data_IF_563396538777
#
_entry.id   IF_563396538777
#
_cell.length_a   1.000
_cell.length_b   1.000
_cell.length_c   1.000
_cell.angle_alpha   90.00
_cell.angle_beta   90.00
_cell.angle_gamma   90.00
#
_symmetry.space_group_name_H-M   'P 1'
#
loop_
_entity.id
_entity.type
_entity.pdbx_description
1 polymer ?
#
# COMPACT_ATOMS: atom_id res chain seq x y z
N UNK A 1 23.79 20.00 10.95
CA UNK A 1 23.32 21.42 10.95
C UNK A 1 21.84 20.62 11.35
N UNK A 2 21.07 21.71 12.02
CA UNK A 2 20.01 21.29 12.56
C UNK A 2 18.57 21.57 11.57
N UNK A 3 18.71 20.52 11.20
CA UNK A 3 17.25 19.77 9.90
C UNK A 3 16.06 20.59 10.49
N UNK A 4 15.48 21.74 10.36
CA UNK A 4 14.07 22.07 10.64
C UNK A 4 12.96 21.32 10.63
N UNK A 5 12.39 21.04 11.30
CA UNK A 5 10.92 19.96 11.03
C UNK A 5 10.16 20.72 9.74
N UNK A 6 9.97 19.45 8.80
CA UNK A 6 8.85 19.71 7.77
C UNK A 6 7.74 20.07 8.27
N UNK A 7 6.98 20.90 7.30
CA UNK A 7 5.75 21.35 8.04
C UNK A 7 4.64 20.18 7.20
N UNK A 8 3.45 20.11 7.95
CA UNK A 8 2.91 19.21 7.36
C UNK A 8 2.34 19.60 5.30
N UNK A 9 2.28 20.40 5.28
CA UNK A 9 2.02 20.74 4.04
C UNK A 9 2.92 20.51 3.31
N UNK A 10 4.53 20.51 3.34
CA UNK A 10 5.22 20.05 2.36
C UNK A 10 5.26 18.14 2.59
N UNK A 11 5.39 18.17 3.89
CA UNK A 11 4.65 16.32 3.62
C UNK A 11 3.92 16.12 2.90
N UNK A 12 2.44 16.64 2.73
CA UNK A 12 1.45 16.63 2.12
C UNK A 12 1.60 16.59 0.49
N UNK A 13 2.47 17.90 -0.06
CA UNK A 13 2.24 17.84 -1.38
C UNK A 13 3.92 17.03 -1.81
N UNK A 14 4.56 16.10 -0.76
CA UNK A 14 5.27 15.40 -1.35
C UNK A 14 4.63 14.13 -1.50
N UNK A 15 3.80 13.81 -0.76
CA UNK A 15 3.01 12.31 -0.88
C UNK A 15 2.11 13.13 -1.83
N UNK A 16 1.58 13.92 -2.26
CA UNK A 16 0.77 13.91 -3.11
C UNK A 16 1.84 13.86 -4.90
N UNK A 17 2.65 14.44 -4.93
CA UNK A 17 4.12 14.46 -6.05
C UNK A 17 4.34 12.80 -5.69
N UNK A 18 4.68 12.21 -5.04
CA UNK A 18 4.82 10.32 -5.43
C UNK A 18 3.85 9.78 -5.88
N UNK A 19 2.37 10.11 -5.33
CA UNK A 19 1.26 9.76 -6.05
C UNK A 19 1.18 9.70 -7.20
N UNK A 20 1.70 10.96 -7.59
CA UNK A 20 1.25 11.45 -9.25
C UNK A 20 2.14 10.90 -10.06
N UNK A 21 3.79 10.83 -9.44
CA UNK A 21 5.08 10.03 -9.90
C UNK A 21 4.82 8.71 -10.59
N UNK A 22 4.30 8.13 -9.42
CA UNK A 22 4.08 6.52 -9.45
C UNK A 22 2.75 6.36 -10.37
N UNK A 23 1.91 6.81 -10.40
CA UNK A 23 0.57 6.55 -11.86
C UNK A 23 1.13 7.00 -13.01
N UNK A 24 2.14 8.05 -12.90
CA UNK A 24 3.02 8.20 -14.22
C UNK A 24 3.97 7.13 -15.38
N UNK A 25 4.50 5.80 -14.10
CA UNK A 25 4.60 4.58 -15.30
C UNK A 25 3.70 4.16 -16.27
N UNK A 26 4.37 3.61 -16.93
CA UNK A 26 3.29 3.22 -17.87
C UNK A 26 3.30 1.71 -17.99
N UNK A 27 3.83 0.91 -17.34
CA UNK A 27 3.87 -0.37 -16.53
C UNK A 27 2.70 -0.64 -15.37
N UNK A 28 2.18 -1.85 -15.93
CA UNK A 28 1.12 -1.94 -14.47
C UNK A 28 1.88 -2.51 -13.01
N UNK A 29 2.80 -2.97 -13.56
CA UNK A 29 3.52 -4.10 -12.38
C UNK A 29 4.26 -2.84 -11.11
N UNK A 30 4.84 -1.34 -12.32
CA UNK A 30 5.42 -0.71 -11.44
C UNK A 30 4.47 0.27 -10.90
N UNK A 31 3.39 1.23 -11.28
CA UNK A 31 1.83 1.90 -11.27
C UNK A 31 2.01 1.02 -9.97
N UNK A 32 1.25 -0.30 -9.67
CA UNK A 32 0.57 -0.59 -8.70
C UNK A 32 1.92 -0.82 -7.73
N UNK A 33 3.07 -1.29 -7.67
CA UNK A 33 3.94 -1.73 -6.70
C UNK A 33 4.44 -0.01 -6.31
N UNK A 34 4.78 0.79 -6.89
CA UNK A 34 5.13 2.01 -6.34
C UNK A 34 3.85 3.02 -5.97
N UNK A 35 2.58 2.99 -6.00
CA UNK A 35 1.51 3.52 -5.34
C UNK A 35 1.57 2.48 -4.72
N UNK A 36 1.32 1.34 -4.51
CA UNK A 36 1.71 0.71 -2.74
C UNK A 36 2.47 0.99 -1.99
N UNK A 37 3.54 0.88 -2.25
CA UNK A 37 5.35 1.18 -1.55
C UNK A 37 5.25 2.47 -1.46
N UNK A 38 4.52 3.64 -2.13
CA UNK A 38 4.45 5.16 -1.72
C UNK A 38 3.78 5.40 0.00
N UNK A 39 2.29 4.65 -0.55
CA UNK A 39 1.10 4.48 0.57
C UNK A 39 2.07 3.95 1.74
N UNK A 40 2.48 2.87 1.70
CA UNK A 40 2.89 2.07 3.01
C UNK A 40 4.26 2.97 3.80
N UNK A 41 5.56 3.21 2.96
CA UNK A 41 6.35 4.07 3.23
C UNK A 41 5.66 5.55 4.05
N UNK A 42 4.90 6.02 3.53
CA UNK A 42 4.14 7.13 4.50
C UNK A 42 3.38 6.95 5.57
N UNK A 43 2.99 5.59 5.72
CA UNK A 43 1.86 5.35 6.42
C UNK A 43 2.92 4.59 7.69
N UNK A 44 3.94 3.93 7.65
CA UNK A 44 5.25 3.64 8.26
C UNK A 44 5.94 4.76 9.25
N UNK A 45 6.07 5.54 7.84
CA UNK A 45 6.55 6.82 8.52
C UNK A 45 6.60 7.80 9.82
N UNK A 46 4.62 8.22 9.48
CA UNK A 46 4.19 9.26 10.05
C UNK A 46 2.84 8.76 11.06
N UNK A 47 2.39 7.34 11.19
CA UNK A 47 1.51 6.73 11.79
C UNK A 47 2.09 5.85 13.13
N UNK A 48 1.86 5.80 14.48
CA UNK A 48 2.26 5.02 15.52
C UNK A 48 2.20 3.27 14.39
N UNK A 49 2.73 2.61 15.06
CA UNK A 49 3.14 1.15 14.68
C UNK A 49 1.45 0.32 14.95
N UNK A 50 0.83 0.68 15.72
CA UNK A 50 -0.57 0.18 15.71
C UNK A 50 -1.28 0.22 14.98
N UNK A 51 -1.26 1.42 14.34
CA UNK A 51 -2.23 2.23 13.72
C UNK A 51 -1.73 2.36 11.83
N UNK A 52 -0.42 1.94 11.80
CA UNK A 52 0.24 1.34 10.24
C UNK A 52 -0.34 0.43 9.80
N UNK A 53 -0.36 -0.81 10.52
CA UNK A 53 -0.59 -2.00 10.23
C UNK A 53 -2.09 -2.11 10.16
N UNK A 54 -3.04 -1.50 11.00
CA UNK A 54 -4.57 -1.39 10.78
C UNK A 54 -5.14 -0.37 9.42
N UNK A 55 -4.71 0.40 9.03
CA UNK A 55 -4.89 1.07 7.86
C UNK A 55 -4.54 1.03 6.42
N UNK A 56 -3.63 -0.25 6.19
CA UNK A 56 -2.93 -0.54 4.73
C UNK A 56 -3.92 -1.50 4.33
N UNK A 57 -4.41 -1.61 3.50
CA UNK A 57 -5.48 -2.74 3.04
C UNK A 57 -4.86 -4.05 2.20
N UNK A 58 -3.53 -3.59 2.19
CA UNK A 58 -2.71 -5.10 1.84
C UNK A 58 -2.21 -5.69 3.53
N UNK A 59 -2.30 -5.12 4.23
CA UNK A 59 -0.91 -5.85 5.40
C UNK A 59 -2.14 -6.82 5.79
N UNK A 60 -0.96 -8.32 6.23
CA UNK A 60 -1.18 -9.28 6.35
C UNK A 60 -2.12 -9.86 7.44
N UNK A 61 -2.49 -8.46 8.44
CA UNK A 61 -3.26 -8.01 9.67
C UNK A 61 -4.80 -8.15 9.02
N UNK A 62 -4.96 -7.67 7.69
CA UNK A 62 -6.18 -7.19 7.22
C UNK A 62 -7.24 -8.34 6.50
N UNK A 63 -6.34 -9.68 6.38
CA UNK A 63 -6.69 -10.79 5.61
C UNK A 63 -6.97 -11.75 7.16
N UNK A 64 -7.08 -11.20 8.35
CA UNK A 64 -6.97 -12.17 9.53
C UNK A 64 -8.78 -11.59 9.82
N UNK A 65 -9.29 -11.99 8.86
CA UNK A 65 -11.21 -12.15 9.75
C UNK A 65 -11.30 -13.28 10.49
N UNK A 66 -11.53 -12.22 11.78
CA UNK A 66 -11.59 -12.89 13.03
C UNK A 66 -12.30 -14.48 12.50
N UNK A 67 -11.94 -15.40 12.65
CA UNK A 67 -13.08 -17.12 12.20
C UNK A 67 -14.12 -16.39 13.07
N UNK A 68 -15.36 -15.89 12.24
CA UNK A 68 -16.60 -15.98 12.50
C UNK A 68 -17.25 -17.49 13.27
N UNK A 69 -16.22 -18.29 13.85
CA UNK A 69 -16.84 -19.96 14.79
C UNK A 69 -16.31 -19.74 16.28
N UNK A 70 -17.39 -19.54 16.54
CA UNK A 70 -17.34 -19.57 18.13
C UNK A 70 -15.91 -20.47 18.87
N UNK A 71 -15.03 -20.36 20.17
CA UNK A 71 -14.02 -21.24 20.22
C UNK A 71 -14.14 -22.68 20.86
N UNK A 72 -15.68 -22.64 20.73
CA UNK A 72 -16.18 -23.96 21.17
C UNK A 72 -15.88 -25.39 20.37
N UNK A 73 -15.55 -25.03 19.57
CA UNK A 73 -15.59 -26.29 17.81
C UNK A 73 -13.91 -26.67 17.53
N UNK A 74 -12.94 -25.51 17.92
CA UNK A 74 -11.85 -26.55 17.59
C UNK A 74 -10.97 -27.22 18.37
N UNK A 75 -11.33 -28.64 18.25
CA UNK A 75 -10.25 -29.67 18.94
C UNK A 75 -9.78 -30.10 18.05
N UNK A 76 -8.13 -29.86 18.06
CA UNK A 76 -6.89 -30.28 17.29
C UNK A 76 -7.14 -31.70 16.24
N UNK A 77 -6.21 -31.81 15.39
CA UNK A 77 -5.25 -31.97 15.71
C UNK A 77 -3.38 -30.77 15.43
N UNK A 78 -2.27 -31.24 15.74
CA UNK A 78 -0.94 -30.68 15.74
C UNK A 78 -0.74 -30.90 14.41
N UNK A 79 0.60 -30.71 14.05
CA UNK A 79 1.01 -30.22 12.70
C UNK A 79 1.95 -31.00 11.35
N UNK A 80 0.98 -31.40 10.57
CA UNK A 80 1.71 -31.60 9.50
C UNK A 80 2.04 -30.51 8.77
N UNK A 81 3.88 -30.04 8.84
CA UNK A 81 4.44 -29.86 7.06
C UNK A 81 3.55 -27.93 7.00
N UNK A 82 3.93 -26.56 7.53
CA UNK A 82 3.92 -25.37 7.50
C UNK A 82 5.34 -25.38 7.12
N UNK A 83 5.41 -24.94 5.60
CA UNK A 83 6.51 -24.68 4.74
C UNK A 83 7.20 -23.72 5.53
N UNK A 84 8.37 -23.41 5.82
CA UNK A 84 9.41 -22.25 5.86
C UNK A 84 8.65 -20.94 5.48
N UNK A 85 8.41 -20.49 5.95
CA UNK A 85 8.15 -19.01 5.46
C UNK A 85 9.44 -18.57 5.23
N UNK A 86 9.31 -18.67 3.61
CA UNK A 86 10.48 -18.03 2.94
C UNK A 86 9.42 -16.38 3.20
N UNK A 87 10.32 -16.09 4.21
CA UNK A 87 9.71 -14.56 4.25
C UNK A 87 10.70 -13.13 3.27
N UNK A 88 9.43 -13.17 2.35
CA UNK A 88 9.94 -12.42 1.10
C UNK A 88 10.99 -11.04 2.01
N UNK A 89 12.44 -11.67 1.81
CA UNK A 89 13.00 -10.58 2.01
C UNK A 89 13.39 -9.19 0.91
N UNK A 90 12.42 -8.39 1.19
CA UNK A 90 12.73 -7.10 0.19
C UNK A 90 12.10 -5.96 0.91
N UNK A 91 12.28 -6.00 2.27
CA UNK A 91 11.41 -4.77 3.04
C UNK A 91 12.30 -4.62 4.77
N UNK A 92 13.01 -5.51 4.66
CA UNK A 92 12.96 -5.19 6.33
C UNK A 92 14.17 -4.82 6.91
N UNK A 93 14.93 -3.63 6.21
CA UNK A 93 15.86 -3.12 6.43
C UNK A 93 15.75 -1.43 7.13
N UNK A 94 15.02 -1.44 6.73
CA UNK A 94 14.28 0.17 7.37
C UNK A 94 14.27 0.32 9.13
N UNK A 95 13.82 -0.68 9.82
CA UNK A 95 13.52 -0.39 10.88
C UNK A 95 14.49 -0.52 12.11
N UNK A 96 15.81 -0.83 11.86
CA UNK A 96 16.69 -1.06 12.48
C UNK A 96 17.78 0.16 13.09
N UNK A 97 17.35 1.30 12.16
CA UNK A 97 18.32 2.46 12.37
C UNK A 97 17.65 3.76 13.41
N UNK A 98 16.31 3.46 13.96
CA UNK A 98 15.71 4.80 14.29
C UNK A 98 15.19 4.76 15.95
N UNK A 99 16.03 3.79 16.75
CA UNK A 99 15.57 3.32 17.65
C UNK A 99 15.95 4.57 19.42
N UNK A 100 17.04 5.31 18.54
CA UNK A 100 16.94 6.61 20.01
C UNK A 100 16.50 7.86 19.46
N UNK A 101 15.94 8.58 18.21
CA UNK A 101 16.08 9.73 17.75
C UNK A 101 14.79 10.26 18.40
N UNK A 102 14.52 11.40 18.26
CA UNK A 102 13.32 12.02 18.27
C UNK A 102 11.99 12.24 17.57
N UNK A 103 10.92 11.74 17.29
CA UNK A 103 10.35 12.02 16.42
C UNK A 103 10.46 12.97 15.66
N UNK A 104 10.61 14.68 15.64
CA UNK A 104 11.13 15.51 14.73
C UNK A 104 12.30 15.04 13.76
N UNK A 105 13.30 14.92 14.63
CA UNK A 105 14.59 14.13 13.76
C UNK A 105 14.12 13.05 13.15
N UNK A 106 13.75 12.43 13.09
CA UNK A 106 12.71 11.27 12.51
C UNK A 106 12.27 11.59 11.10
N UNK A 107 11.52 12.06 11.40
CA UNK A 107 10.17 13.28 9.90
C UNK A 107 11.51 13.67 9.30
N UNK A 108 12.45 14.33 9.78
CA UNK A 108 13.19 15.87 9.02
C UNK A 108 14.16 14.47 8.07
N UNK A 109 14.87 13.39 8.74
CA UNK A 109 15.41 12.35 8.31
C UNK A 109 14.67 11.51 6.78
N UNK A 110 13.64 11.60 7.12
CA UNK A 110 12.54 10.87 6.25
C UNK A 110 11.98 11.45 5.29
N UNK A 111 11.94 12.68 5.42
CA UNK A 111 11.68 13.84 4.25
C UNK A 111 12.49 14.12 3.27
N UNK A 112 13.90 14.56 4.06
CA UNK A 112 15.37 13.98 3.11
C UNK A 112 15.21 12.89 2.39
N UNK A 113 14.95 11.85 2.72
CA UNK A 113 15.45 10.83 2.01
C UNK A 113 14.32 10.69 0.87
N UNK A 114 13.25 10.57 1.35
CA UNK A 114 12.14 10.66 0.36
C UNK A 114 11.91 11.66 -0.81
N UNK A 115 12.82 13.56 -0.35
CA UNK A 115 13.03 13.95 -1.74
C UNK A 115 13.96 13.28 -2.56
N UNK A 116 15.08 12.73 -2.17
CA UNK A 116 15.97 12.00 -2.57
C UNK A 116 14.96 10.85 -4.14
N UNK A 117 14.68 10.04 -3.14
CA UNK A 117 13.66 8.87 -3.97
C UNK A 117 12.77 9.41 -4.54
N UNK A 118 12.44 10.41 -4.49
CA UNK A 118 11.69 11.35 -5.69
C UNK A 118 12.05 11.12 -6.83
N UNK A 119 13.20 11.97 -6.66
CA UNK A 119 13.83 12.04 -7.98
C UNK A 119 14.41 10.61 -8.92
N UNK A 120 14.70 9.82 -7.97
CA UNK A 120 14.71 8.32 -8.49
C UNK A 120 13.66 8.29 -9.40
N UNK A 121 12.18 8.06 -8.80
CA UNK A 121 11.48 7.62 -8.95
C UNK A 121 11.03 8.00 -9.86
N UNK A 122 10.90 9.63 -10.50
CA UNK A 122 10.76 10.63 -11.56
C UNK A 122 11.66 9.80 -12.84
N UNK A 123 13.33 9.98 -12.28
CA UNK A 123 13.89 9.77 -13.74
C UNK A 123 13.51 7.71 -14.05
N UNK A 124 12.94 7.17 -13.31
CA UNK A 124 12.94 5.43 -13.13
C UNK A 124 11.34 5.93 -14.57
N UNK A 125 10.43 6.95 -13.92
CA UNK A 125 9.09 6.85 -14.76
C UNK A 125 9.46 7.40 -15.96
N UNK A 126 10.12 8.30 -16.42
CA UNK A 126 10.28 8.98 -17.60
C UNK A 126 10.90 7.69 -18.77
N UNK A 127 12.13 6.88 -17.80
CA UNK A 127 12.40 5.58 -18.55
C UNK A 127 11.70 4.41 -18.87
N UNK A 128 10.90 4.68 -18.14
CA UNK A 128 10.05 3.48 -18.77
C UNK A 128 9.14 3.82 -19.51
N UNK A 129 8.55 5.00 -19.55
CA UNK A 129 7.63 5.46 -21.05
C UNK A 129 8.68 5.67 -21.80
N UNK A 130 9.69 5.94 -21.76
CA UNK A 130 10.61 6.18 -23.25
C UNK A 130 11.06 4.46 -23.87
N UNK A 131 10.86 3.33 -22.94
CA UNK A 131 11.31 2.07 -23.29
C UNK A 131 9.81 1.56 -23.56
N UNK A 132 8.59 2.15 -23.04
CA UNK A 132 7.59 1.18 -23.21
C UNK A 132 7.35 0.13 -23.95
N UNK A 133 7.23 -0.96 -23.66
CA UNK A 133 6.11 -2.39 -24.38
C UNK A 133 5.05 -2.61 -24.42
N UNK A 134 4.11 -3.78 -24.94
CA UNK A 134 2.87 -4.31 -24.86
C UNK A 134 1.94 -4.21 -23.62
N UNK A 135 1.09 -3.60 -23.61
CA UNK A 135 0.44 -3.43 -22.07
C UNK A 135 -0.06 -4.76 -21.72
N UNK A 136 -0.09 -5.29 -20.21
CA UNK A 136 -0.73 -6.22 -20.11
C UNK A 136 -1.81 -6.92 -20.36
N UNK A 137 -2.21 -7.96 -20.37
CA UNK A 137 -3.49 -8.31 -20.60
C UNK A 137 -4.85 -8.05 -19.74
N UNK A 138 -3.58 -7.41 -18.34
CA UNK A 138 -4.62 -7.30 -17.06
C UNK A 138 -5.26 -5.66 -17.19
N UNK A 139 -4.37 -4.96 -18.14
CA UNK A 139 -4.36 -3.29 -18.13
C UNK A 139 -5.52 -3.20 -19.48
N UNK A 140 -6.13 -3.65 -20.42
CA UNK A 140 -7.00 -3.18 -21.29
C UNK A 140 -8.13 -3.70 -20.22
N UNK A 141 -8.66 -2.01 -20.52
CA UNK A 141 -10.28 -2.08 -19.59
C UNK A 141 -11.14 -3.26 -20.55
N UNK A 142 -11.63 -3.71 -19.64
CA UNK A 142 -12.61 -4.30 -20.58
C UNK A 142 -13.56 -3.86 -20.40
N UNK A 143 -13.98 -2.82 -22.14
CA UNK A 143 -14.62 -1.94 -22.11
C UNK A 143 -16.43 -2.90 -22.25
N UNK A 144 -16.70 -3.10 -21.32
CA UNK A 144 -18.39 -3.47 -20.38
C UNK A 144 -18.88 -2.73 -21.47
N UNK A 145 -18.87 -2.90 -22.54
CA UNK A 145 -19.92 -2.64 -23.78
C UNK A 145 -20.86 -3.93 -24.45
N UNK A 146 -22.05 -3.87 -24.12
CA UNK A 146 -22.81 -5.13 -24.36
C UNK A 146 -22.56 -6.20 -23.16
N UNK A 147 -24.23 -5.63 -22.00
CA UNK A 147 -24.29 -6.73 -21.40
C UNK A 147 -25.56 -6.32 -20.83
N UNK A 148 -26.66 -5.22 -21.27
CA UNK A 148 -27.49 -5.67 -20.93
C UNK A 148 -28.82 -6.80 -21.15
N UNK A 149 -28.73 -7.69 -19.84
CA UNK A 149 -29.22 -8.84 -19.83
C UNK A 149 -29.42 -8.94 -17.97
N UNK A 150 -30.91 -8.77 -17.85
CA UNK A 150 -31.44 -9.40 -16.28
C UNK A 150 -30.78 -9.33 -15.30
N UNK A 151 -30.89 -8.87 -14.71
CA UNK A 151 -29.99 -8.37 -13.40
C UNK A 151 -29.96 -7.04 -12.34
N UNK A 152 -30.02 -5.95 -13.08
CA UNK A 152 -30.39 -4.74 -12.41
C UNK A 152 -32.05 -5.06 -11.75
N UNK A 153 -32.88 -5.82 -11.41
CA UNK A 153 -33.81 -6.10 -10.12
C UNK A 153 -33.21 -6.69 -8.94
N UNK A 154 -31.92 -7.04 -8.67
CA UNK A 154 -31.24 -7.26 -7.50
C UNK A 154 -30.47 -6.55 -6.89
N UNK A 155 -30.71 -5.32 -7.07
CA UNK A 155 -29.73 -4.31 -6.39
C UNK A 155 -30.40 -3.22 -6.12
N UNK A 156 -31.97 -3.20 -5.46
CA UNK A 156 -32.68 -2.41 -5.55
C UNK A 156 -33.82 -3.19 -4.73
N UNK A 157 -33.49 -3.77 -3.21
CA UNK A 157 -34.25 -4.71 -2.33
C UNK A 157 -33.94 -5.16 -0.96
N UNK A 158 -33.54 -4.48 -0.10
CA UNK A 158 -33.29 -4.23 1.41
C UNK A 158 -33.38 -3.48 2.17
N UNK A 159 -34.24 -2.26 2.04
CA UNK A 159 -34.34 -1.53 2.80
C UNK A 159 -35.08 -1.94 4.46
N UNK A 160 -34.44 -1.81 5.28
CA UNK A 160 -34.30 -2.00 6.76
C UNK A 160 -35.45 -1.58 7.53
N UNK A 161 -36.41 -2.71 7.89
CA UNK A 161 -37.07 -2.48 9.28
C UNK A 161 -36.92 -2.35 9.91
N UNK A 162 -36.78 -1.04 10.44
CA UNK A 162 -36.96 -0.75 11.99
C UNK A 162 -38.41 -0.71 12.92
N UNK A 163 -38.49 -1.76 13.67
CA UNK A 163 -39.30 -1.83 14.64
C UNK A 163 -39.87 -3.04 15.25
#
# INVERSE_FOLDING_TARGET
>A
MTTAAPSRAQILQLYRRYLSTSQSFASYNFRTYFLRRSRDMFRSALLPQSQATASSPFSKAADATAPAVPAGLVRSPAPFGSASAVASASGKEAEAEGAGLSQEEKVARFYERAVKELDVLRRAAIMNRLYQGEQLVVEKPRLIIGGGGSGAEASVGGGGQPV
#
